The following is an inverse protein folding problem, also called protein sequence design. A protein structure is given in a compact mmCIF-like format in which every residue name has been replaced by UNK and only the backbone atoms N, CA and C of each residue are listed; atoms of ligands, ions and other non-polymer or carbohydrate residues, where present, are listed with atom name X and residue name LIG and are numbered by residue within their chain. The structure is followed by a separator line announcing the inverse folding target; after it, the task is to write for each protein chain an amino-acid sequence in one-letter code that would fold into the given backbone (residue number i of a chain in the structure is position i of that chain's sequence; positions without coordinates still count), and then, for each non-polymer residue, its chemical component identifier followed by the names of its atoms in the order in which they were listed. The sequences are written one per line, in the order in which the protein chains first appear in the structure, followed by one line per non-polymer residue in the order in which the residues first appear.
data_IF_580295189704
#
_entry.id   IF_580295189704
#
_cell.length_a   1.000
_cell.length_b   1.000
_cell.length_c   1.000
_cell.angle_alpha   90.00
_cell.angle_beta   90.00
_cell.angle_gamma   90.00
#
_symmetry.space_group_name_H-M   'P 1'
#
loop_
_entity.id
_entity.type
_entity.pdbx_description
1 polymer ?
#
# COMPACT_ATOMS: atom_id res chain seq x y z
N UNK A 1 -26.39 -37.57 5.96
CA UNK A 1 -25.89 -36.47 6.33
C UNK A 1 -24.15 -35.45 6.03
N UNK A 2 -24.25 -35.86 4.41
CA UNK A 2 -23.19 -35.28 3.53
C UNK A 2 -23.31 -34.37 2.58
N UNK A 3 -24.27 -33.55 2.80
CA UNK A 3 -24.37 -32.19 1.84
C UNK A 3 -24.06 -31.22 2.55
N UNK A 4 -23.89 -31.04 3.59
CA UNK A 4 -24.06 -29.78 4.43
C UNK A 4 -22.19 -29.56 4.08
N UNK A 5 -21.38 -30.50 4.04
CA UNK A 5 -19.96 -29.87 4.10
C UNK A 5 -19.17 -29.72 3.20
N UNK A 6 -20.17 -30.16 1.87
CA UNK A 6 -19.79 -29.88 0.57
C UNK A 6 -20.13 -28.04 0.18
N UNK A 7 -21.24 -27.68 0.51
CA UNK A 7 -21.99 -26.25 0.32
C UNK A 7 -20.67 -25.27 1.10
N UNK A 8 -20.38 -25.51 2.63
CA UNK A 8 -19.75 -25.02 2.43
C UNK A 8 -17.91 -24.71 2.29
N UNK A 9 -17.65 -25.90 1.49
CA UNK A 9 -16.37 -25.63 0.78
C UNK A 9 -16.33 -24.55 -0.17
N UNK A 10 -17.28 -25.15 -0.79
CA UNK A 10 -17.69 -24.66 -2.21
C UNK A 10 -17.45 -22.83 -1.82
N UNK A 11 -18.51 -22.42 -0.71
CA UNK A 11 -18.77 -20.70 -0.33
C UNK A 11 -17.45 -20.08 0.20
N UNK A 12 -16.52 -21.26 0.70
CA UNK A 12 -15.08 -20.61 1.09
C UNK A 12 -14.19 -20.39 -0.21
N UNK A 13 -14.31 -21.31 -1.09
CA UNK A 13 -13.54 -21.41 -1.95
C UNK A 13 -13.62 -20.63 -3.37
N UNK A 14 -14.96 -20.21 -3.45
CA UNK A 14 -15.77 -19.10 -4.22
C UNK A 14 -15.21 -17.83 -3.43
N UNK A 15 -15.36 -17.48 -1.85
CA UNK A 15 -14.60 -15.97 -1.61
C UNK A 15 -13.61 -16.04 -1.86
N UNK A 16 -12.37 -17.23 -1.25
CA UNK A 16 -11.25 -16.71 -1.86
C UNK A 16 -10.89 -16.74 -3.84
N UNK A 17 -11.26 -17.14 -4.41
CA UNK A 17 -11.10 -16.78 -5.76
C UNK A 17 -11.62 -15.45 -5.85
N UNK A 18 -12.64 -14.81 -5.45
CA UNK A 18 -13.16 -13.59 -5.59
C UNK A 18 -12.25 -12.71 -4.78
N UNK A 19 -11.64 -12.73 -4.04
CA UNK A 19 -10.23 -12.04 -3.18
C UNK A 19 -8.81 -12.11 -4.44
N UNK A 20 -8.87 -13.41 -4.65
CA UNK A 20 -7.44 -13.83 -5.44
C UNK A 20 -8.15 -12.56 -7.21
N UNK A 21 -8.80 -12.73 -7.50
CA UNK A 21 -9.51 -12.03 -8.56
C UNK A 21 -9.30 -10.59 -8.48
N UNK A 22 -9.78 -10.02 -7.38
CA UNK A 22 -9.69 -8.30 -6.88
C UNK A 22 -8.50 -8.41 -6.53
N UNK A 23 -6.66 -9.29 -5.84
CA UNK A 23 -5.92 -7.86 -5.30
C UNK A 23 -4.94 -8.62 -6.36
N UNK A 24 -4.96 -10.05 -7.50
CA UNK A 24 -3.72 -10.07 -8.14
C UNK A 24 -3.61 -9.17 -9.21
N UNK A 25 -4.80 -8.72 -9.92
CA UNK A 25 -4.42 -7.39 -10.98
C UNK A 25 -3.88 -6.14 -10.03
N UNK A 26 -4.39 -5.83 -9.34
CA UNK A 26 -3.33 -4.99 -8.60
C UNK A 26 -2.25 -4.88 -7.54
N UNK A 27 -1.96 -5.78 -7.39
CA UNK A 27 -0.46 -6.23 -7.58
C UNK A 27 0.26 -6.44 -8.54
N UNK A 28 0.02 -7.15 -9.77
CA UNK A 28 0.95 -7.24 -10.75
C UNK A 28 0.90 -5.93 -11.85
N UNK A 29 0.32 -5.12 -11.10
CA UNK A 29 0.37 -4.02 -12.02
C UNK A 29 1.12 -2.65 -11.23
N UNK A 30 1.55 -3.24 -10.09
CA UNK A 30 2.46 -2.30 -9.06
C UNK A 30 3.54 -2.86 -9.19
N UNK A 31 3.96 -4.07 -9.72
CA UNK A 31 4.85 -5.35 -9.75
C UNK A 31 5.86 -4.16 -11.30
N UNK A 32 4.58 -4.09 -12.14
CA UNK A 32 5.03 -3.56 -13.38
C UNK A 32 5.11 -2.37 -13.48
N UNK A 33 4.94 -1.11 -12.60
CA UNK A 33 5.00 0.10 -12.80
C UNK A 33 6.97 -0.41 -11.62
N UNK A 34 6.60 -1.07 -10.83
CA UNK A 34 7.98 -1.00 -10.41
C UNK A 34 9.31 -1.11 -10.82
N UNK A 35 9.19 -2.39 -12.19
CA UNK A 35 9.59 -2.65 -13.13
C UNK A 35 9.89 -1.98 -13.86
N UNK A 36 8.58 -1.15 -14.51
CA UNK A 36 8.84 0.05 -15.61
C UNK A 36 10.02 1.10 -14.92
N UNK A 37 10.30 1.18 -14.17
CA UNK A 37 10.86 2.38 -12.98
C UNK A 37 11.85 2.13 -12.94
N UNK A 38 12.51 0.59 -12.63
CA UNK A 38 13.82 -0.03 -12.72
C UNK A 38 14.14 0.03 -14.01
N UNK A 39 13.66 0.03 -15.14
CA UNK A 39 14.08 0.16 -16.38
C UNK A 39 14.41 1.30 -16.90
N UNK A 40 13.36 2.58 -16.51
CA UNK A 40 13.48 3.92 -16.69
C UNK A 40 14.85 4.33 -16.16
N UNK A 41 15.45 3.72 -14.88
CA UNK A 41 16.50 4.31 -14.02
C UNK A 41 17.77 3.43 -14.58
N UNK A 42 17.72 2.38 -15.08
CA UNK A 42 18.67 1.56 -15.75
C UNK A 42 19.02 2.29 -16.90
N UNK A 43 18.21 2.67 -17.91
CA UNK A 43 18.33 3.30 -19.15
C UNK A 43 18.78 4.97 -18.98
N UNK A 44 18.45 5.42 -17.66
CA UNK A 44 18.91 6.91 -17.76
C UNK A 44 20.49 6.91 -17.05
N UNK A 45 20.56 5.97 -16.00
CA UNK A 45 21.94 5.56 -15.69
C UNK A 45 23.04 4.71 -16.73
N UNK A 46 22.69 4.40 -17.75
CA UNK A 46 23.19 3.74 -18.94
C UNK A 46 23.19 4.71 -19.92
N UNK A 47 22.82 5.81 -20.38
CA UNK A 47 22.70 7.13 -21.02
C UNK A 47 24.02 7.64 -20.69
N UNK A 48 23.46 8.34 -19.22
CA UNK A 48 24.75 9.38 -18.73
C UNK A 48 26.07 8.59 -18.57
N UNK A 49 26.14 7.35 -18.09
CA UNK A 49 27.64 6.35 -17.94
C UNK A 49 28.05 6.62 -19.46
N UNK A 50 27.42 6.45 -20.49
CA UNK A 50 28.00 6.64 -22.11
C UNK A 50 28.38 8.24 -22.58
N UNK A 51 27.74 8.94 -22.05
CA UNK A 51 28.04 10.64 -22.03
C UNK A 51 29.18 11.18 -21.19
N UNK A 52 29.24 10.36 -19.73
CA UNK A 52 30.72 10.68 -19.24
C UNK A 52 31.94 9.84 -19.70
N UNK A 53 32.05 8.63 -20.19
CA UNK A 53 33.39 8.27 -21.26
C UNK A 53 33.50 9.17 -22.43
N UNK A 54 32.65 9.94 -22.50
CA UNK A 54 33.10 10.97 -23.60
C UNK A 54 33.49 12.09 -23.02
N UNK A 55 33.43 12.73 -21.44
CA UNK A 55 34.25 13.63 -21.32
C UNK A 55 35.74 13.60 -20.13
N UNK A 56 36.19 14.22 -20.37
CA UNK A 56 38.28 13.94 -20.05
C UNK A 56 38.15 13.59 -18.37
N UNK A 57 39.64 13.31 -18.03
CA UNK A 57 39.87 12.58 -16.69
C UNK A 57 39.49 13.59 -15.47
N UNK A 58 39.00 14.62 -15.37
CA UNK A 58 38.93 15.83 -14.71
C UNK A 58 37.79 15.44 -13.72
N UNK A 59 36.84 15.33 -14.19
CA UNK A 59 35.33 14.87 -13.26
C UNK A 59 35.22 14.30 -11.78
N UNK A 60 35.08 14.72 -10.85
CA UNK A 60 34.70 13.63 -9.86
C UNK A 60 33.59 12.94 -9.96
N UNK A 61 34.08 11.59 -9.01
CA UNK A 61 32.81 10.67 -9.67
C UNK A 61 31.29 11.06 -9.01
N UNK A 62 30.66 11.25 -9.36
CA UNK A 62 29.26 10.91 -9.02
C UNK A 62 28.93 10.21 -8.26
N UNK A 63 28.48 10.68 -6.52
CA UNK A 63 28.06 9.69 -5.93
C UNK A 63 26.87 9.75 -5.74
N UNK A 64 26.09 9.06 -6.89
CA UNK A 64 24.35 8.96 -6.69
C UNK A 64 24.67 7.15 -6.57
N UNK A 65 23.98 7.34 -5.18
CA UNK A 65 23.77 6.18 -4.87
C UNK A 65 22.91 4.89 -5.18
N UNK A 66 23.91 4.20 -5.55
CA UNK A 66 23.61 2.96 -6.89
C UNK A 66 22.96 1.86 -6.57
N UNK A 67 22.78 2.04 -5.25
CA UNK A 67 21.28 1.14 -4.72
C UNK A 67 19.77 0.57 -5.07
N UNK A 68 19.05 2.13 -5.22
CA UNK A 68 17.62 1.62 -5.62
C UNK A 68 17.16 1.10 -6.81
N UNK A 69 17.53 -0.22 -6.50
CA UNK A 69 16.49 -1.18 -6.80
C UNK A 69 15.17 -0.97 -6.83
N UNK A 70 14.27 -0.82 -7.19
CA UNK A 70 12.85 -0.86 -6.57
C UNK A 70 11.79 -2.23 -7.19
N UNK A 71 12.66 -3.02 -8.11
CA UNK A 71 11.60 -3.94 -7.98
C UNK A 71 12.78 -5.21 -7.22
N UNK A 72 12.70 -5.01 -6.18
CA UNK A 72 13.11 -6.56 -5.17
C UNK A 72 11.97 -7.16 -4.49
N UNK A 73 12.30 -8.45 -4.14
CA UNK A 73 11.53 -9.48 -3.60
C UNK A 73 11.01 -8.39 -2.23
N UNK A 74 12.00 -7.71 -1.47
CA UNK A 74 11.59 -6.91 0.01
C UNK A 74 10.39 -6.50 -0.67
N UNK A 75 10.69 -5.56 -1.80
CA UNK A 75 9.63 -4.42 -2.57
C UNK A 75 8.07 -5.16 -2.75
N UNK A 76 8.30 -6.31 -3.37
CA UNK A 76 7.08 -6.91 -3.87
C UNK A 76 6.58 -7.80 -2.99
N UNK A 77 7.48 -8.06 -1.99
CA UNK A 77 6.67 -8.25 -0.17
C UNK A 77 6.16 -7.39 0.46
N UNK A 78 6.46 -6.54 0.21
CA UNK A 78 5.99 -5.50 1.32
C UNK A 78 4.88 -4.75 0.45
N UNK A 79 5.10 -4.23 -0.91
CA UNK A 79 3.29 -4.08 -1.84
C UNK A 79 2.06 -5.14 -1.66
N UNK A 80 2.78 -6.65 -1.50
CA UNK A 80 1.61 -7.34 -1.62
C UNK A 80 1.30 -7.48 0.12
N UNK A 81 1.65 -7.39 0.75
CA UNK A 81 1.61 -7.21 2.61
C UNK A 81 0.58 -5.76 2.34
N UNK A 82 0.52 -5.24 1.92
CA UNK A 82 0.04 -3.36 2.14
C UNK A 82 -1.07 -3.99 1.51
N UNK A 83 -1.30 -4.21 0.32
CA UNK A 83 -2.46 -4.18 -0.23
C UNK A 83 -3.25 -5.64 0.58
N UNK A 84 -2.66 -6.38 1.19
CA UNK A 84 -3.79 -7.37 2.16
C UNK A 84 -3.87 -6.59 2.99
N UNK A 85 -3.25 -5.63 3.71
CA UNK A 85 -3.88 -5.06 5.07
C UNK A 85 -5.04 -4.16 4.40
N UNK A 86 -4.75 -3.32 3.28
CA UNK A 86 -5.77 -2.70 2.49
C UNK A 86 -6.58 -3.35 2.27
N UNK A 87 -7.10 -4.25 1.66
CA UNK A 87 -8.11 -4.64 1.69
C UNK A 87 -9.35 -5.46 3.20
N UNK A 88 -8.48 -5.47 4.05
CA UNK A 88 -8.99 -5.74 5.47
C UNK A 88 -9.14 -4.38 6.11
N UNK A 89 -8.62 -3.22 5.40
CA UNK A 89 -9.45 -2.14 6.32
C UNK A 89 -11.00 -2.12 5.83
N UNK A 90 -11.57 -1.86 7.54
CA UNK A 90 -12.71 -1.49 7.45
C UNK A 90 -13.27 -0.09 6.94
N UNK A 91 -12.45 1.07 6.76
CA UNK A 91 -12.70 2.24 5.98
C UNK A 91 -12.21 2.87 4.77
N UNK A 92 -13.19 3.19 3.79
CA UNK A 92 -12.93 2.99 2.48
C UNK A 92 -13.39 4.68 1.98
N UNK A 93 -13.17 5.26 1.15
CA UNK A 93 -13.44 6.46 0.54
C UNK A 93 -15.01 6.23 -0.07
N UNK A 94 -16.13 7.11 0.48
CA UNK A 94 -17.25 6.82 -0.31
C UNK A 94 -18.09 6.07 0.47
N UNK A 95 -17.54 5.44 1.37
CA UNK A 95 -18.52 4.48 2.53
C UNK A 95 -18.81 5.09 3.83
N UNK A 96 -20.10 4.64 4.47
CA UNK A 96 -19.73 5.22 5.79
C UNK A 96 -18.23 4.91 6.81
N UNK A 97 -18.32 5.76 7.04
CA UNK A 97 -17.07 5.80 8.44
C UNK A 97 -16.80 5.12 9.37
N UNK A 98 -16.31 4.36 9.64
CA UNK A 98 -16.42 3.36 10.73
C UNK A 98 -16.94 4.37 12.12
N UNK A 99 -17.22 3.76 12.73
CA UNK A 99 -17.81 4.47 14.19
C UNK A 99 -17.07 3.72 15.45
N UNK A 100 -16.06 3.88 15.74
CA UNK A 100 -15.04 3.17 16.41
C UNK A 100 -14.78 3.64 17.79
N UNK A 101 -14.43 2.99 18.53
CA UNK A 101 -14.40 3.95 19.99
C UNK A 101 -12.75 4.66 20.84
N UNK A 102 -12.98 5.90 21.12
CA UNK A 102 -12.27 6.56 21.81
C UNK A 102 -12.20 7.07 22.75
N UNK A 103 -10.89 7.66 23.57
CA UNK A 103 -11.08 8.23 24.85
C UNK A 103 -10.92 9.51 24.82
N UNK A 104 -11.97 10.60 25.30
CA UNK A 104 -11.48 11.80 25.15
C UNK A 104 -10.93 12.18 26.69
N UNK A 105 -9.71 12.86 26.19
CA UNK A 105 -8.69 13.17 27.46
C UNK A 105 -8.87 13.90 28.73
N UNK A 106 -9.74 14.73 28.16
CA UNK A 106 -10.22 16.18 29.14
C UNK A 106 -11.17 14.91 29.96
N UNK A 107 -12.40 14.88 29.97
CA UNK A 107 -13.06 14.11 30.27
C UNK A 107 -12.72 12.26 31.00
N UNK A 108 -11.70 11.56 30.50
CA UNK A 108 -11.49 10.63 30.38
C UNK A 108 -12.51 9.27 30.22
N UNK A 109 -13.13 10.07 29.09
CA UNK A 109 -14.85 9.21 29.18
C UNK A 109 -14.78 8.65 27.51
N UNK A 110 -15.01 7.50 27.61
CA UNK A 110 -15.48 6.79 26.33
C UNK A 110 -16.34 7.35 25.36
N UNK A 111 -15.80 7.54 24.03
CA UNK A 111 -17.41 8.17 23.14
C UNK A 111 -16.90 7.01 21.98
N UNK A 112 -17.53 7.49 20.89
CA UNK A 112 -17.47 7.20 19.42
C UNK A 112 -16.75 8.39 18.62
N UNK A 113 -16.38 8.09 17.51
CA UNK A 113 -15.73 8.75 17.07
C UNK A 113 -16.89 9.72 16.40
N UNK A 114 -17.86 9.75 15.63
CA UNK A 114 -19.03 10.23 15.48
C UNK A 114 -19.79 11.23 16.38
N UNK A 115 -19.73 10.81 17.49
CA UNK A 115 -19.84 11.67 18.66
C UNK A 115 -19.29 13.24 18.72
N UNK A 116 -17.78 13.38 18.52
CA UNK A 116 -17.16 14.46 18.13
C UNK A 116 -17.58 15.00 16.82
N UNK A 117 -18.81 14.57 16.17
CA UNK A 117 -19.20 15.58 14.73
C UNK A 117 -19.95 16.54 15.32
N UNK A 118 -19.61 17.46 14.85
CA UNK A 118 -20.78 18.93 15.22
C UNK A 118 -21.62 19.02 14.04
N UNK A 119 -22.83 18.45 14.25
CA UNK A 119 -24.10 18.71 13.10
C UNK A 119 -23.64 18.53 11.87
N UNK A 120 -23.41 19.20 10.50
CA UNK A 120 -23.00 18.72 8.80
C UNK A 120 -21.56 19.42 8.85
N UNK A 121 -20.91 20.07 9.83
CA UNK A 121 -19.67 20.28 9.57
C UNK A 121 -18.48 19.30 9.46
N UNK A 122 -17.61 18.99 8.68
CA UNK A 122 -16.83 18.27 8.34
C UNK A 122 -15.87 17.50 9.58
N UNK A 123 -15.56 16.67 10.16
CA UNK A 123 -14.57 16.02 10.87
C UNK A 123 -13.05 15.64 10.35
N UNK A 124 -12.34 16.11 10.91
CA UNK A 124 -10.81 15.74 10.29
C UNK A 124 -10.47 14.98 11.39
N UNK A 125 -9.84 14.14 11.48
CA UNK A 125 -9.11 13.11 12.02
C UNK A 125 -7.21 13.10 11.68
N UNK A 126 -6.78 13.30 12.74
CA UNK A 126 -5.54 12.97 12.99
C UNK A 126 -5.05 12.11 13.99
N UNK A 127 -4.37 11.14 13.39
CA UNK A 127 -4.01 9.63 14.28
C UNK A 127 -2.31 9.89 14.38
N UNK A 128 -1.86 10.22 15.49
CA UNK A 128 -0.11 10.07 15.71
C UNK A 128 -0.07 9.42 17.43
N UNK A 129 1.60 8.89 17.37
CA UNK A 129 1.87 8.97 18.34
C UNK A 129 3.19 9.70 18.67
N UNK A 130 3.37 10.40 20.07
CA UNK A 130 4.88 10.43 20.43
C UNK A 130 5.83 9.09 20.31
N UNK A 131 6.30 9.02 19.54
CA UNK A 131 7.82 8.59 19.65
C UNK A 131 8.94 9.36 19.69
#
# INVERSE_FOLDING_TARGET
MMHDSGGVQMARAMKHAALCLMLLPRFLLAAVMLWLLDFLCIRKKVLLRMGEQQDGPDDPKLCVSDSNKMFTLESLRAVWYGQKLDFLKSAHLGRTAPNTEVVLVQERRQVRILDCMKEKRPLILNFGSCS
#
